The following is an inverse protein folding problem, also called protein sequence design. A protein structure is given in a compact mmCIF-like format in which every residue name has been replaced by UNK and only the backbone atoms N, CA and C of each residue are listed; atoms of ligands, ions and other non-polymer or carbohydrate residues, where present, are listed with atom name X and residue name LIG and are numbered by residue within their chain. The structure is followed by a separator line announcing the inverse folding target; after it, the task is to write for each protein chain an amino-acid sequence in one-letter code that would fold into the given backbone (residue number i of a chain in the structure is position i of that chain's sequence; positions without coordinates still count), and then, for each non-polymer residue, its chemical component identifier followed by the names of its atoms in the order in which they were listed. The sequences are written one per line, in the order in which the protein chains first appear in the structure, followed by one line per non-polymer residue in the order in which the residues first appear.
data_IF_802670222843
#
_entry.id   IF_802670222843
#
_cell.length_a   1.000
_cell.length_b   1.000
_cell.length_c   1.000
_cell.angle_alpha   90.00
_cell.angle_beta   90.00
_cell.angle_gamma   90.00
#
_symmetry.space_group_name_H-M   'P 1'
#
loop_
_entity.id
_entity.type
_entity.pdbx_description
1 polymer ?
#
# COMPACT_ATOMS: atom_id res chain seq x y z
N UNK A 1 5.80 16.71 1.51
CA UNK A 1 4.58 16.58 0.58
C UNK A 1 3.45 17.54 0.52
N UNK A 2 3.37 18.80 1.04
CA UNK A 2 2.54 19.74 0.01
C UNK A 2 3.34 20.14 -1.31
N UNK A 3 4.75 20.53 -0.92
CA UNK A 3 5.85 21.05 -1.70
C UNK A 3 5.27 19.92 -3.52
N UNK A 4 4.90 18.95 -3.25
CA UNK A 4 4.78 18.01 -4.66
C UNK A 4 3.51 18.17 -4.93
N UNK A 5 2.59 18.47 -4.58
CA UNK A 5 1.41 19.07 -4.60
C UNK A 5 1.32 20.15 -5.39
N UNK A 6 1.77 21.10 -4.97
CA UNK A 6 2.16 22.05 -5.40
C UNK A 6 2.74 22.52 -6.90
N UNK A 7 3.56 21.71 -6.47
CA UNK A 7 4.66 21.50 -8.20
C UNK A 7 3.32 20.80 -9.52
N UNK A 8 2.77 19.94 -9.41
CA UNK A 8 1.86 19.08 -9.84
C UNK A 8 0.35 20.06 -10.01
N UNK A 9 0.35 21.02 -10.00
CA UNK A 9 -1.04 21.80 -10.15
C UNK A 9 -2.62 21.09 -9.95
N UNK A 10 -2.05 20.00 -9.37
CA UNK A 10 -3.29 19.51 -8.81
C UNK A 10 -4.44 19.90 -7.76
N UNK A 11 -5.33 20.50 -8.34
CA UNK A 11 -6.49 20.67 -7.37
C UNK A 11 -7.04 19.71 -6.78
N UNK A 12 -6.63 19.62 -5.03
CA UNK A 12 -7.76 18.79 -4.18
C UNK A 12 -8.48 19.89 -3.47
N UNK A 13 -9.89 18.42 -3.59
CA UNK A 13 -11.43 19.09 -3.51
C UNK A 13 -12.07 18.08 -2.70
N UNK A 14 -12.15 18.36 -1.17
CA UNK A 14 -12.95 17.45 -0.61
C UNK A 14 -14.39 17.61 -1.31
N UNK A 15 -15.54 16.48 -1.38
CA UNK A 15 -16.96 16.52 -1.92
C UNK A 15 -17.29 15.63 -0.93
N UNK A 16 -18.85 15.78 -0.50
CA UNK A 16 -19.55 14.96 -0.36
C UNK A 16 -20.27 13.69 -1.09
N UNK A 17 -20.05 12.48 -1.06
CA UNK A 17 -20.43 11.55 -2.33
C UNK A 17 -21.89 11.50 -2.58
N UNK A 18 -23.09 11.60 -3.06
CA UNK A 18 -24.29 11.50 -3.21
C UNK A 18 -24.83 9.63 -3.08
N UNK A 19 -25.61 9.73 -2.40
CA UNK A 19 -25.70 8.69 -1.56
C UNK A 19 -26.36 7.37 -2.95
N UNK A 20 -26.72 7.84 -4.17
CA UNK A 20 -26.86 7.00 -4.92
C UNK A 20 -25.96 6.51 -5.81
N UNK A 21 -24.59 6.81 -5.67
CA UNK A 21 -22.71 6.73 -6.76
C UNK A 21 -22.14 7.19 -5.66
N UNK A 22 -21.52 6.44 -4.73
CA UNK A 22 -20.82 6.41 -3.57
C UNK A 22 -19.31 6.37 -4.52
N UNK A 23 -18.28 7.28 -4.47
CA UNK A 23 -16.82 7.45 -4.68
C UNK A 23 -15.90 7.62 -3.53
N UNK A 24 -14.68 7.24 -3.40
CA UNK A 24 -13.65 6.94 -2.86
C UNK A 24 -12.74 8.22 -3.25
N UNK A 25 -12.64 8.10 -4.58
CA UNK A 25 -11.98 9.57 -5.50
C UNK A 25 -12.49 9.76 -7.24
N UNK A 26 -11.83 10.52 -7.77
CA UNK A 26 -12.57 11.13 -9.06
C UNK A 26 -11.63 11.99 -9.49
N UNK A 27 -11.18 11.61 -10.36
CA UNK A 27 -9.79 12.85 -11.07
C UNK A 27 -10.19 13.17 -12.13
N UNK A 28 -10.71 14.86 -12.59
CA UNK A 28 -10.76 15.46 -13.90
C UNK A 28 -9.93 15.85 -14.62
N UNK A 29 -9.35 14.79 -15.46
CA UNK A 29 -8.42 15.31 -16.27
C UNK A 29 -8.16 16.69 -16.79
N UNK A 30 -9.11 16.72 -17.28
CA UNK A 30 -9.19 18.40 -18.23
C UNK A 30 -9.18 19.62 -17.34
N UNK A 31 -9.76 19.24 -15.96
CA UNK A 31 -9.38 20.45 -14.56
C UNK A 31 -8.51 20.53 -14.16
N UNK A 32 -7.47 19.05 -14.00
CA UNK A 32 -6.78 18.59 -12.95
C UNK A 32 -7.13 18.53 -11.78
N UNK A 33 -8.84 18.29 -11.24
CA UNK A 33 -9.15 18.48 -10.24
C UNK A 33 -9.11 16.33 -9.71
N UNK A 34 -8.81 16.50 -8.37
CA UNK A 34 -9.03 16.10 -7.51
C UNK A 34 -9.57 15.64 -6.57
N UNK A 35 -11.29 14.92 -7.51
CA UNK A 35 -12.13 15.02 -5.79
C UNK A 35 -12.07 13.83 -4.94
N UNK A 36 -12.18 14.10 -3.65
CA UNK A 36 -12.06 12.75 -2.34
C UNK A 36 -12.97 12.80 -1.57
N UNK A 37 -13.46 11.42 -1.34
CA UNK A 37 -14.89 11.51 -0.87
C UNK A 37 -14.38 12.02 0.82
N UNK A 38 -15.72 13.13 1.32
CA UNK A 38 -15.07 13.20 2.48
C UNK A 38 -15.25 12.43 3.80
N UNK A 39 -15.81 11.20 3.53
CA UNK A 39 -16.48 9.94 4.00
C UNK A 39 -15.16 9.47 4.16
N UNK A 40 -14.19 9.57 3.85
CA UNK A 40 -13.24 8.74 3.51
C UNK A 40 -11.59 9.21 4.68
N UNK A 41 -11.14 8.67 5.70
CA UNK A 41 -10.17 9.17 6.26
C UNK A 41 -9.17 9.56 5.66
N UNK A 42 -8.65 10.93 7.15
CA UNK A 42 -7.49 11.68 6.13
C UNK A 42 -5.73 10.94 5.65
N UNK A 43 -5.69 9.30 5.84
CA UNK A 43 -4.78 8.83 5.80
C UNK A 43 -5.32 8.17 4.22
N UNK A 44 -6.44 7.94 4.37
CA UNK A 44 -6.67 7.39 2.74
C UNK A 44 -6.78 8.44 1.79
N UNK A 45 -7.40 9.77 2.10
CA UNK A 45 -7.01 10.91 1.46
C UNK A 45 -5.68 11.13 0.74
N UNK A 46 -4.50 11.42 1.62
CA UNK A 46 -3.07 11.20 1.12
C UNK A 46 -2.88 10.33 0.85
N UNK A 47 -3.36 9.02 1.09
CA UNK A 47 -2.79 7.79 -0.17
C UNK A 47 -3.47 7.70 -1.80
N UNK A 48 -4.48 8.18 -1.40
CA UNK A 48 -5.35 8.56 -2.46
C UNK A 48 -4.71 9.89 -3.63
N UNK A 49 -3.81 11.14 -2.74
CA UNK A 49 -3.28 12.25 -3.49
C UNK A 49 -1.92 12.09 -3.99
N UNK A 50 -0.99 10.99 -3.52
CA UNK A 50 -0.21 10.51 -3.25
C UNK A 50 0.08 9.31 -4.81
N UNK A 51 -0.91 8.74 -5.29
CA UNK A 51 -1.31 8.03 -6.07
C UNK A 51 -1.52 8.38 -7.29
N UNK A 52 -2.01 9.89 -7.11
CA UNK A 52 -2.27 10.73 -8.14
C UNK A 52 -1.25 11.40 -8.71
N UNK A 53 -0.33 11.90 -7.87
CA UNK A 53 0.93 12.49 -8.34
C UNK A 53 1.84 11.55 -8.83
N UNK A 54 2.07 10.09 -8.36
CA UNK A 54 2.69 9.20 -8.95
C UNK A 54 1.83 8.56 -10.03
N UNK A 55 1.06 8.85 -10.57
CA UNK A 55 -0.25 8.56 -12.17
C UNK A 55 0.60 9.71 -13.29
N UNK A 56 0.44 10.89 -12.64
CA UNK A 56 0.86 12.09 -13.57
C UNK A 56 2.17 12.14 -13.75
N UNK A 57 3.44 11.97 -12.81
CA UNK A 57 4.96 11.90 -12.46
C UNK A 57 5.36 10.14 -13.35
N UNK A 58 4.99 9.46 -13.03
CA UNK A 58 5.29 8.40 -13.02
C UNK A 58 5.17 7.29 -13.78
N UNK A 59 3.82 7.40 -15.23
CA UNK A 59 2.67 6.86 -15.44
C UNK A 59 3.90 6.11 -16.62
N UNK A 60 4.46 6.92 -17.40
CA UNK A 60 5.30 6.57 -18.68
C UNK A 60 6.27 5.60 -18.11
N UNK A 61 7.35 5.72 -17.30
CA UNK A 61 7.95 4.61 -16.19
C UNK A 61 7.64 3.63 -16.13
N UNK A 62 6.24 3.75 -15.72
CA UNK A 62 5.46 2.51 -15.44
C UNK A 62 4.93 1.74 -17.09
N UNK A 63 4.80 2.24 -17.43
CA UNK A 63 4.12 1.51 -18.84
C UNK A 63 5.62 1.04 -19.78
N UNK A 64 6.58 1.54 -19.84
CA UNK A 64 7.40 1.29 -20.22
C UNK A 64 8.54 -0.20 -18.90
N UNK A 65 8.10 0.08 -18.12
CA UNK A 65 8.80 -1.12 -17.30
C UNK A 65 7.75 -2.51 -17.67
N UNK A 66 6.70 -2.22 -17.40
CA UNK A 66 5.69 -2.95 -17.85
C UNK A 66 5.73 -3.97 -19.25
N UNK A 67 5.95 -3.11 -20.42
CA UNK A 67 6.21 -3.40 -21.41
C UNK A 67 7.02 -4.44 -21.83
N UNK A 68 8.17 -5.03 -20.75
CA UNK A 68 9.58 -5.66 -20.64
C UNK A 68 8.21 -7.10 -20.19
N UNK A 69 7.55 -6.98 -20.34
CA UNK A 69 6.48 -8.31 -19.23
C UNK A 69 5.45 -8.99 -19.99
N UNK A 70 5.55 -10.38 -20.16
CA UNK A 70 4.14 -10.45 -21.02
C UNK A 70 3.02 -10.90 -19.19
N UNK A 71 1.86 -10.58 -20.34
CA UNK A 71 0.80 -10.80 -18.70
C UNK A 71 -0.11 -11.89 -19.56
N UNK A 72 -0.91 -12.60 -18.83
CA UNK A 72 -1.71 -13.27 -19.58
C UNK A 72 -2.95 -13.10 -19.79
N UNK A 73 -3.73 -12.22 -19.23
CA UNK A 73 -4.40 -11.14 -19.67
C UNK A 73 -4.41 -9.59 -19.40
N UNK A 74 -5.02 -8.68 -20.16
CA UNK A 74 -5.05 -7.04 -19.92
C UNK A 74 -5.16 -6.61 -18.67
N UNK A 75 -6.49 -7.30 -17.66
CA UNK A 75 -7.00 -7.42 -16.04
C UNK A 75 -5.73 -7.13 -15.65
N UNK A 76 -4.91 -8.82 -16.02
CA UNK A 76 -3.59 -8.74 -15.01
C UNK A 76 -2.52 -7.46 -15.16
N UNK A 77 -2.88 -7.01 -16.40
CA UNK A 77 -1.38 -6.02 -16.92
C UNK A 77 -2.54 -4.71 -15.38
N UNK A 78 -3.38 -3.94 -15.67
CA UNK A 78 -4.02 -3.07 -15.63
C UNK A 78 -3.97 -3.30 -13.61
N UNK A 79 -3.61 -4.46 -13.09
CA UNK A 79 -3.53 -4.92 -11.44
C UNK A 79 -2.56 -4.70 -11.54
N UNK A 80 -1.41 -5.30 -12.22
CA UNK A 80 -0.02 -4.88 -11.66
C UNK A 80 0.44 -3.22 -11.75
N UNK A 81 -0.47 -2.49 -12.74
CA UNK A 81 0.07 -1.06 -12.62
C UNK A 81 -0.32 -0.47 -11.58
N UNK A 82 -2.28 -0.80 -11.12
CA UNK A 82 -2.53 -0.16 -9.79
C UNK A 82 -1.19 -0.31 -8.99
N UNK A 83 -1.32 -1.81 -8.73
CA UNK A 83 -0.23 -2.13 -7.31
C UNK A 83 0.89 -1.62 -7.14
N UNK A 84 2.02 -1.28 -8.71
CA UNK A 84 2.96 -0.05 -8.84
C UNK A 84 2.59 1.09 -8.30
N UNK A 85 1.45 2.16 -8.74
CA UNK A 85 1.32 3.00 -8.78
C UNK A 85 1.37 3.47 -7.07
N UNK A 86 0.39 2.05 -6.63
CA UNK A 86 -0.10 2.33 -4.95
C UNK A 86 1.29 2.10 -4.51
N UNK A 87 2.88 1.68 -4.52
CA UNK A 87 3.61 1.67 -4.63
C UNK A 87 4.76 2.84 -4.49
N UNK A 88 4.40 3.45 -5.24
CA UNK A 88 5.05 4.64 -5.79
C UNK A 88 4.47 5.85 -4.98
N UNK A 89 3.01 5.79 -4.19
CA UNK A 89 2.02 6.52 -3.39
C UNK A 89 2.71 6.20 -2.01
N UNK A 90 2.90 5.08 -1.87
CA UNK A 90 3.07 4.64 -0.21
C UNK A 90 4.77 5.14 0.20
N UNK A 91 5.63 5.12 -1.47
CA UNK A 91 7.07 5.99 -1.44
C UNK A 91 7.05 7.19 -1.16
N UNK A 92 6.35 7.90 -1.83
CA UNK A 92 6.06 9.32 -1.83
C UNK A 92 5.67 9.46 0.16
N UNK A 93 4.79 8.64 0.29
CA UNK A 93 3.99 9.23 1.97
C UNK A 93 5.14 8.99 2.79
N UNK A 94 6.38 7.50 2.49
CA UNK A 94 6.84 7.39 3.54
C UNK A 94 8.64 7.21 2.47
N UNK A 95 9.04 8.14 2.31
CA UNK A 95 10.20 7.68 2.06
C UNK A 95 11.51 6.77 2.07
N UNK A 96 12.20 5.95 1.23
CA UNK A 96 12.55 5.19 2.00
C UNK A 96 13.64 4.80 3.04
N UNK A 97 14.69 6.06 2.55
CA UNK A 97 15.90 6.25 3.68
C UNK A 97 15.25 6.75 5.24
N UNK A 98 14.37 7.80 4.76
CA UNK A 98 13.56 8.36 6.25
C UNK A 98 12.86 7.28 6.97
N UNK A 99 11.70 6.68 6.69
CA UNK A 99 11.40 5.21 6.71
C UNK A 99 12.09 4.67 7.54
N UNK A 100 13.15 3.92 6.91
CA UNK A 100 14.05 3.09 7.33
C UNK A 100 14.46 3.93 8.45
N UNK A 101 14.61 4.96 8.54
CA UNK A 101 15.71 5.34 10.06
C UNK A 101 14.77 5.78 10.82
N UNK A 102 13.74 5.97 10.72
CA UNK A 102 13.06 5.87 12.14
C UNK A 102 12.01 4.72 12.27
N UNK A 103 12.12 3.71 11.22
CA UNK A 103 11.82 2.17 11.35
C UNK A 103 12.65 1.82 12.93
N UNK A 104 14.39 1.99 12.30
CA UNK A 104 15.60 1.61 13.28
C UNK A 104 15.13 2.29 14.63
N UNK A 105 14.90 3.57 14.42
CA UNK A 105 15.22 4.66 15.75
C UNK A 105 13.67 4.13 17.01
N UNK A 106 12.72 3.88 15.92
CA UNK A 106 11.39 2.98 17.08
C UNK A 106 10.74 1.82 17.13
N UNK A 107 12.66 1.10 16.92
CA UNK A 107 12.51 -0.36 17.07
C UNK A 107 11.29 -1.07 16.26
N UNK A 108 10.62 -0.47 14.97
CA UNK A 108 9.72 -1.14 14.17
C UNK A 108 8.70 -1.20 14.73
N UNK A 109 8.01 -0.54 15.84
CA UNK A 109 6.54 -0.04 16.29
C UNK A 109 5.90 0.42 15.29
N UNK A 110 5.29 -0.56 14.71
CA UNK A 110 4.24 -0.04 13.46
C UNK A 110 3.03 0.85 14.11
N UNK A 111 2.87 1.50 15.65
CA UNK A 111 1.86 2.56 15.93
C UNK A 111 2.42 3.98 15.96
N UNK A 112 3.93 3.86 16.35
CA UNK A 112 4.57 4.99 16.29
C UNK A 112 4.69 5.57 15.15
N UNK A 113 4.97 4.78 14.25
CA UNK A 113 5.53 4.75 12.48
C UNK A 113 4.45 5.67 12.01
N UNK A 114 3.01 4.71 12.23
CA UNK A 114 2.25 5.34 12.02
C UNK A 114 1.74 6.69 12.36
N UNK A 115 1.81 7.46 13.51
CA UNK A 115 2.26 8.72 13.60
C UNK A 115 2.65 9.40 13.27
N UNK A 116 4.06 8.59 13.24
CA UNK A 116 4.92 9.81 12.57
C UNK A 116 4.74 9.98 11.03
N UNK A 117 4.48 9.13 10.37
CA UNK A 117 4.33 9.18 9.19
C UNK A 117 2.47 9.89 8.71
N UNK A 118 1.47 9.65 9.49
CA UNK A 118 0.17 10.16 9.57
C UNK A 118 -0.21 9.42 8.85
N UNK A 119 0.20 8.36 8.52
CA UNK A 119 -0.50 7.67 7.61
C UNK A 119 -1.07 5.72 8.30
N UNK A 120 -1.92 5.04 7.42
CA UNK A 120 -2.75 3.79 8.15
C UNK A 120 -1.69 2.87 8.63
N UNK A 121 -2.48 1.84 9.66
CA UNK A 121 -1.27 0.88 10.44
C UNK A 121 -1.42 -0.42 9.28
N UNK A 122 -2.14 -0.07 8.14
CA UNK A 122 -1.91 -1.26 7.34
C UNK A 122 -0.96 -0.54 5.90
N UNK A 123 -0.92 0.51 5.61
CA UNK A 123 -0.18 1.14 4.77
C UNK A 123 1.21 1.23 5.15
N UNK A 124 1.65 1.34 6.65
CA UNK A 124 2.91 0.92 7.64
C UNK A 124 3.63 -0.29 7.27
N UNK A 125 2.72 -1.28 7.86
CA UNK A 125 2.51 -2.70 7.76
C UNK A 125 3.12 -2.93 6.44
N UNK A 126 2.46 -3.10 5.75
CA UNK A 126 2.52 -3.26 3.98
C UNK A 126 3.89 -2.51 3.73
N UNK A 127 4.33 -0.35 4.15
CA UNK A 127 5.81 -0.68 3.82
C UNK A 127 7.06 -0.84 4.40
N UNK A 128 6.95 -1.54 5.60
CA UNK A 128 7.99 -2.15 6.33
C UNK A 128 8.46 -3.35 5.79
N UNK A 129 7.57 -4.27 5.14
CA UNK A 129 7.81 -5.36 3.90
C UNK A 129 8.67 -4.91 2.59
N UNK A 130 8.46 -3.62 2.39
CA UNK A 130 9.22 -3.52 1.47
C UNK A 130 10.14 -2.68 1.44
N UNK A 131 11.13 -3.00 2.44
CA UNK A 131 12.26 -2.63 3.03
C UNK A 131 13.60 -3.62 2.58
N UNK A 132 13.75 -3.85 1.45
CA UNK A 132 14.54 -4.86 0.72
C UNK A 132 15.63 -4.06 -0.10
N UNK A 133 16.00 -2.82 0.18
CA UNK A 133 17.23 -2.61 -0.51
C UNK A 133 18.58 -3.18 -0.21
N UNK A 134 19.82 -3.83 -0.88
CA UNK A 134 20.58 -4.54 -0.19
C UNK A 134 21.46 -3.39 0.35
N UNK A 135 21.64 -2.14 0.23
CA UNK A 135 22.19 -1.32 1.06
C UNK A 135 21.64 -1.23 1.86
N UNK A 136 20.55 -0.90 2.45
CA UNK A 136 19.70 -0.29 3.31
C UNK A 136 18.54 -1.42 3.88
N UNK A 137 19.01 -2.61 4.09
CA UNK A 137 18.36 -3.75 4.57
C UNK A 137 17.01 -3.70 5.50
N UNK A 138 15.99 -3.57 5.82
CA UNK A 138 15.49 -3.78 6.95
C UNK A 138 15.13 -5.38 7.06
N UNK A 139 14.44 -5.50 8.08
CA UNK A 139 14.18 -6.55 8.67
C UNK A 139 13.01 -7.18 8.44
N UNK A 140 13.42 -8.66 7.38
CA UNK A 140 12.37 -9.09 6.73
C UNK A 140 11.07 -9.35 7.33
N UNK A 141 9.90 -8.75 7.17
CA UNK A 141 8.49 -9.48 7.80
C UNK A 141 7.61 -9.57 6.62
N UNK A 142 6.55 -10.83 7.16
CA UNK A 142 5.42 -10.71 6.62
C UNK A 142 4.40 -10.36 6.92
N UNK A 143 3.61 -9.63 5.82
CA UNK A 143 1.94 -8.92 5.84
C UNK A 143 1.29 -10.02 5.61
N UNK A 144 0.42 -10.38 6.48
CA UNK A 144 -1.29 -11.27 6.34
C UNK A 144 -2.26 -10.20 6.78
N UNK A 145 -3.40 -9.97 5.72
CA UNK A 145 -4.64 -9.33 6.34
C UNK A 145 -5.50 -10.84 6.54
N UNK A 146 -5.86 -10.99 7.51
CA UNK A 146 -6.95 -11.74 7.85
C UNK A 146 -8.80 -11.74 8.50
N UNK A 147 -9.67 -12.27 7.64
CA UNK A 147 -10.81 -11.80 8.75
C UNK A 147 -11.42 -12.68 9.36
N UNK A 148 -12.15 -12.07 10.02
CA UNK A 148 -12.89 -12.83 11.69
C UNK A 148 -13.29 -14.30 11.16
N UNK A 149 -13.66 -14.49 9.69
CA UNK A 149 -13.55 -15.93 9.55
C UNK A 149 -12.27 -16.59 9.01
N UNK A 150 -11.54 -16.26 9.21
CA UNK A 150 -10.35 -16.81 8.93
C UNK A 150 -9.70 -16.75 7.97
N UNK A 151 -10.60 -16.03 6.54
CA UNK A 151 -9.91 -15.61 5.20
C UNK A 151 -8.71 -14.89 5.03
N UNK A 152 -7.97 -15.31 4.95
CA UNK A 152 -6.67 -14.51 3.80
C UNK A 152 -6.86 -13.26 2.83
N UNK A 153 -7.39 -12.11 3.18
CA UNK A 153 -8.06 -11.27 2.32
C UNK A 153 -6.19 -10.78 1.49
N UNK A 154 -5.41 -10.24 1.99
CA UNK A 154 -4.24 -9.99 1.67
C UNK A 154 -2.76 -10.40 1.84
N UNK A 155 -1.63 -10.75 1.23
CA UNK A 155 -0.82 -11.41 1.58
C UNK A 155 0.68 -10.50 1.03
N UNK A 156 1.47 -10.78 1.55
CA UNK A 156 2.70 -10.21 1.16
C UNK A 156 4.26 -10.30 1.44
N UNK A 157 4.89 -11.15 0.85
CA UNK A 157 5.95 -12.05 1.71
C UNK A 157 7.17 -11.72 0.63
N UNK A 158 8.41 -10.80 0.80
CA UNK A 158 9.51 -10.96 0.13
C UNK A 158 10.69 -11.80 0.59
N UNK A 159 10.23 -12.80 1.43
CA UNK A 159 11.20 -13.34 2.77
C UNK A 159 11.34 -15.14 2.05
N UNK A 160 10.82 -15.25 1.01
CA UNK A 160 10.71 -16.58 0.73
C UNK A 160 10.16 -17.38 1.34
N UNK A 161 8.98 -17.25 2.25
CA UNK A 161 8.17 -18.08 2.80
C UNK A 161 7.09 -18.74 1.88
N UNK A 162 7.05 -20.08 1.67
CA UNK A 162 5.53 -19.78 0.40
C UNK A 162 4.22 -20.16 1.57
N UNK A 163 3.87 -19.13 1.78
CA UNK A 163 2.05 -19.02 2.29
C UNK A 163 1.06 -19.80 0.82
N UNK A 164 0.54 -20.87 1.16
CA UNK A 164 -0.14 -21.73 0.42
C UNK A 164 -1.63 -20.62 0.04
N UNK A 165 -1.76 -21.10 -1.54
CA UNK A 165 -2.71 -20.04 -2.07
C UNK A 165 -4.11 -20.17 -2.15
N UNK A 166 -4.14 -21.75 -2.03
CA UNK A 166 -5.61 -22.44 -1.74
C UNK A 166 -5.18 -23.52 -0.75
N UNK A 167 -6.28 -23.92 -0.42
CA UNK A 167 -6.41 -25.04 1.14
C UNK A 167 -5.40 -24.83 1.99
N UNK A 168 -5.66 -25.29 3.04
CA UNK A 168 -4.83 -25.28 4.76
C UNK A 168 -4.20 -23.58 5.17
N UNK A 169 -4.92 -22.73 4.14
CA UNK A 169 -4.27 -21.57 4.88
C UNK A 169 -4.78 -20.94 6.48
N UNK A 170 -5.40 -21.75 7.04
CA UNK A 170 -6.05 -21.52 7.97
C UNK A 170 -4.33 -21.89 8.87
N UNK A 171 -4.43 -20.22 9.11
CA UNK A 171 -3.38 -20.23 10.47
C UNK A 171 -3.92 -21.40 11.62
N UNK A 172 -4.69 -21.61 12.10
CA UNK A 172 -5.05 -22.12 13.14
C UNK A 172 -4.92 -23.63 12.99
N UNK A 173 -4.78 -24.56 12.09
CA UNK A 173 -4.23 -25.57 11.97
C UNK A 173 -3.04 -25.93 11.49
N UNK A 174 -1.79 -24.98 11.55
CA UNK A 174 -0.42 -24.78 11.39
C UNK A 174 0.10 -24.40 12.71
N UNK A 175 -0.32 -23.73 13.49
CA UNK A 175 0.17 -23.38 15.27
C UNK A 175 -0.17 -24.55 15.98
N UNK A 176 0.85 -24.81 16.48
CA UNK A 176 0.88 -26.37 17.53
C UNK A 176 -0.41 -26.10 18.56
N UNK A 177 -1.21 -26.49 18.79
CA UNK A 177 -2.56 -26.05 19.78
C UNK A 177 -1.54 -26.67 21.14
N UNK A 178 -2.37 -25.47 22.67
CA UNK A 178 -1.65 -26.01 23.13
C UNK A 178 -2.17 -27.04 24.10
N UNK A 179 -2.94 -27.89 23.69
CA UNK A 179 -2.69 -29.44 23.87
C UNK A 179 -1.83 -30.47 23.33
N UNK A 180 -1.25 -30.23 22.18
CA UNK A 180 0.36 -30.81 21.68
C UNK A 180 0.96 -30.62 22.21
N UNK A 181 1.37 -29.83 23.05
CA UNK A 181 2.24 -29.47 24.04
C UNK A 181 2.76 -30.44 25.09
N UNK A 182 1.44 -31.23 25.17
CA UNK A 182 1.80 -32.26 26.25
C UNK A 182 1.73 -33.81 25.94
N UNK A 183 2.84 -34.26 25.07
CA UNK A 183 3.19 -35.15 25.08
C UNK A 183 4.20 -35.18 25.24
#
# INVERSE_FOLDING_TARGET
SEMCIRDSSIIVKDVIPDEKKPFSKIYKKNKKELLLSDYSSLETKKLHAAAQIAQEGANKEIDNYLSGFSFPTEESKKLTKIALLNYCAAAILMPYELFHAECKKLKYDLELLQNTFATSFEQVAHRVTCLQDPKLPGIPFHFLRVDMAGNISKRFSLSGIDIPRYGGACLLYTSPSPRDATL
#
